data_IF_521963932135
#
_entry.id   IF_521963932135
#
_cell.length_a   1.000
_cell.length_b   1.000
_cell.length_c   1.000
_cell.angle_alpha   90.00
_cell.angle_beta   90.00
_cell.angle_gamma   90.00
#
_symmetry.space_group_name_H-M   'P 1'
#
loop_
_entity.id
_entity.type
_entity.pdbx_description
1 polymer ?
#
# COMPACT_ATOMS: atom_id res chain seq x y z
N UNK A 1 19.65 22.66 23.93
CA UNK A 1 20.62 21.77 22.89
C UNK A 1 21.70 21.09 23.25
N UNK A 2 21.19 19.74 23.76
CA UNK A 2 22.42 18.63 24.57
C UNK A 2 23.76 18.22 23.31
N UNK A 3 24.89 18.13 23.56
CA UNK A 3 26.13 17.79 23.20
C UNK A 3 26.00 16.26 22.09
N UNK A 4 24.63 15.74 22.56
CA UNK A 4 24.40 14.29 21.77
C UNK A 4 23.83 14.66 20.47
N UNK A 5 22.73 15.76 20.10
CA UNK A 5 22.14 16.25 18.86
C UNK A 5 23.31 16.61 18.16
N UNK A 6 24.32 16.76 18.42
CA UNK A 6 25.45 17.58 18.00
C UNK A 6 26.31 16.26 17.19
N UNK A 7 26.14 15.24 17.94
CA UNK A 7 27.22 13.97 17.77
C UNK A 7 26.34 13.15 16.38
N UNK A 8 24.85 12.99 16.27
CA UNK A 8 24.17 12.13 15.72
C UNK A 8 24.24 12.99 14.28
N UNK A 9 24.72 14.22 14.00
CA UNK A 9 24.33 14.74 13.28
C UNK A 9 25.75 14.63 12.22
N UNK A 10 26.98 14.77 13.00
CA UNK A 10 28.54 14.27 12.80
C UNK A 10 28.45 13.19 12.11
N UNK A 11 28.08 11.88 12.74
CA UNK A 11 28.39 10.32 12.55
C UNK A 11 27.32 10.27 11.11
N UNK A 12 25.82 10.61 10.87
CA UNK A 12 25.18 10.84 9.55
C UNK A 12 25.98 11.38 8.71
N UNK A 13 27.14 12.61 9.18
CA UNK A 13 27.47 13.37 8.03
C UNK A 13 28.64 13.00 7.15
N UNK A 14 29.54 12.05 8.83
CA UNK A 14 30.37 10.72 7.99
C UNK A 14 29.78 9.42 7.17
N UNK A 15 28.75 9.09 7.47
CA UNK A 15 28.05 7.99 6.47
C UNK A 15 27.62 8.49 5.32
N UNK A 16 27.34 9.77 4.96
CA UNK A 16 27.02 10.17 3.72
C UNK A 16 28.27 10.82 2.97
N UNK A 17 29.01 11.45 3.91
CA UNK A 17 30.74 11.10 3.45
C UNK A 17 31.15 10.02 2.30
N UNK A 18 31.08 8.81 3.42
CA UNK A 18 31.83 7.62 3.52
C UNK A 18 30.65 6.76 2.16
N UNK A 19 29.50 7.28 2.03
CA UNK A 19 29.03 6.83 0.43
C UNK A 19 29.55 7.71 -0.74
N UNK A 20 28.88 8.67 -0.85
CA UNK A 20 29.20 9.49 -1.86
C UNK A 20 30.80 9.59 -2.25
N UNK A 21 31.96 9.33 -0.99
CA UNK A 21 33.46 9.91 -1.87
C UNK A 21 33.99 8.11 -1.91
N UNK A 22 33.31 6.93 -2.19
CA UNK A 22 33.05 5.91 -2.53
C UNK A 22 33.25 4.98 -4.22
N UNK A 23 34.30 4.16 -3.94
CA UNK A 23 34.02 3.77 -5.23
C UNK A 23 34.19 2.21 -5.79
N UNK A 24 33.82 1.78 -6.94
CA UNK A 24 33.79 0.30 -6.90
C UNK A 24 31.96 0.42 -6.40
N UNK A 25 32.41 -1.20 -5.50
CA UNK A 25 31.13 -1.46 -5.35
C UNK A 25 30.05 -1.35 -4.68
N UNK A 26 29.95 -0.06 -3.95
CA UNK A 26 29.66 0.54 -3.26
C UNK A 26 29.12 1.87 -4.28
N UNK A 27 29.76 2.11 -4.84
CA UNK A 27 29.25 3.21 -5.79
C UNK A 27 28.39 2.97 -7.06
N UNK A 28 28.65 1.24 -7.91
CA UNK A 28 27.88 0.78 -8.49
C UNK A 28 26.31 0.28 -7.31
N UNK A 29 26.51 -0.32 -5.97
CA UNK A 29 25.04 -0.12 -5.66
C UNK A 29 24.35 1.05 -5.38
N UNK A 30 24.53 2.32 -5.13
CA UNK A 30 24.10 3.71 -5.23
C UNK A 30 23.97 3.98 -6.26
N UNK A 31 24.53 3.67 -7.42
CA UNK A 31 24.17 4.20 -8.40
C UNK A 31 22.85 3.36 -9.15
N UNK A 32 22.74 2.11 -8.91
CA UNK A 32 21.87 1.20 -9.13
C UNK A 32 20.42 1.20 -8.58
N UNK A 33 20.88 1.28 -7.08
CA UNK A 33 19.67 1.62 -6.01
C UNK A 33 18.94 2.82 -6.30
N UNK A 34 19.69 4.00 -6.82
CA UNK A 34 19.16 5.50 -7.44
C UNK A 34 18.26 5.10 -8.68
N UNK A 35 18.70 4.30 -9.58
CA UNK A 35 18.14 4.22 -10.86
C UNK A 35 16.89 3.61 -10.97
N UNK A 36 17.09 2.59 -9.78
CA UNK A 36 15.83 1.53 -9.83
C UNK A 36 15.14 2.50 -8.85
N UNK A 37 14.55 3.45 -8.28
CA UNK A 37 14.02 4.42 -6.95
C UNK A 37 13.46 5.25 -8.05
N UNK A 38 14.20 5.78 -9.08
CA UNK A 38 13.86 7.02 -9.69
C UNK A 38 13.46 6.28 -11.02
N UNK A 39 13.58 5.51 -11.46
CA UNK A 39 12.17 4.47 -12.41
C UNK A 39 10.99 4.28 -11.44
N UNK A 40 10.93 3.34 -10.40
CA UNK A 40 9.89 3.49 -9.82
C UNK A 40 8.91 5.05 -9.59
N UNK A 41 9.69 5.87 -9.09
CA UNK A 41 9.31 7.09 -8.74
C UNK A 41 8.72 8.04 -9.61
N UNK A 42 9.37 7.46 -10.92
CA UNK A 42 9.07 8.51 -12.43
C UNK A 42 7.79 7.68 -12.75
N UNK A 43 7.38 6.83 -12.86
CA UNK A 43 6.58 5.48 -12.94
C UNK A 43 4.83 6.02 -12.24
N UNK A 44 4.88 6.46 -10.85
CA UNK A 44 4.17 6.48 -10.13
C UNK A 44 4.12 8.03 -9.83
N UNK A 45 4.88 9.11 -10.55
CA UNK A 45 4.41 10.53 -10.63
C UNK A 45 4.60 10.99 -9.41
N UNK A 46 5.99 10.68 -8.50
CA UNK A 46 6.24 11.57 -7.16
C UNK A 46 6.77 12.67 -7.19
N UNK A 47 6.08 13.74 -6.90
CA UNK A 47 6.64 15.12 -7.11
C UNK A 47 6.78 15.85 -6.10
N UNK A 48 7.25 17.00 -6.26
CA UNK A 48 7.18 17.96 -4.44
C UNK A 48 8.04 17.68 -3.73
N UNK A 49 9.18 16.39 -4.24
CA UNK A 49 10.39 16.55 -3.52
C UNK A 49 11.91 16.25 -4.03
N UNK A 50 12.61 16.18 -3.60
CA UNK A 50 14.00 16.06 -4.20
C UNK A 50 14.43 14.32 -3.99
N UNK A 51 13.98 14.11 -6.01
CA UNK A 51 13.94 12.39 -5.70
C UNK A 51 15.52 12.41 -5.73
N UNK A 52 16.20 13.05 -6.02
CA UNK A 52 17.51 12.32 -5.53
C UNK A 52 18.32 12.30 -4.73
N UNK A 53 18.24 13.34 -4.17
CA UNK A 53 18.30 13.18 -2.16
C UNK A 53 17.38 12.18 -1.62
N UNK A 54 16.51 12.07 -1.70
CA UNK A 54 15.91 11.15 -1.27
C UNK A 54 16.51 9.93 -1.33
N UNK A 55 16.55 9.15 -2.50
CA UNK A 55 17.03 7.98 -3.26
C UNK A 55 18.46 8.00 -2.45
N UNK A 56 19.69 8.93 -2.39
CA UNK A 56 20.48 8.82 -1.57
C UNK A 56 20.44 8.54 -0.08
N UNK A 57 19.56 8.96 0.88
CA UNK A 57 19.32 9.10 1.96
C UNK A 57 18.38 7.66 2.27
N UNK A 58 17.67 7.60 1.53
CA UNK A 58 16.79 5.87 1.46
C UNK A 58 18.21 4.76 1.42
N UNK A 59 19.66 5.33 0.45
CA UNK A 59 20.46 4.05 0.06
C UNK A 59 21.55 3.84 1.53
N UNK A 60 21.65 4.82 2.31
CA UNK A 60 22.32 5.13 3.32
C UNK A 60 21.87 4.41 5.01
N UNK A 61 20.49 3.99 4.55
CA UNK A 61 20.11 3.03 5.42
C UNK A 61 19.22 1.53 5.12
N UNK A 62 19.19 1.87 3.91
CA UNK A 62 18.63 0.76 3.16
C UNK A 62 19.33 -0.02 2.03
N UNK A 63 20.38 0.50 1.72
CA UNK A 63 21.53 0.14 0.69
C UNK A 63 22.00 -1.50 1.37
N UNK A 64 22.37 -1.98 0.16
CA UNK A 64 22.91 -3.34 0.15
C UNK A 64 23.94 -3.26 -0.69
N UNK A 65 24.92 -4.11 -0.57
CA UNK A 65 26.28 -4.46 -1.33
C UNK A 65 26.91 -5.82 -1.26
N UNK A 66 26.45 -6.44 -2.27
CA UNK A 66 26.42 -8.07 -1.85
C UNK A 66 26.01 -8.76 -1.13
N UNK A 67 24.58 -8.39 -0.24
CA UNK A 67 23.73 -8.56 0.27
C UNK A 67 24.20 -8.09 1.53
N UNK A 68 25.18 -7.32 2.29
CA UNK A 68 25.49 -6.21 3.36
C UNK A 68 24.80 -5.37 3.38
N UNK A 69 24.24 -4.64 4.46
CA UNK A 69 24.00 -3.27 4.36
C UNK A 69 25.24 -2.32 4.26
N UNK A 70 24.80 -1.46 3.57
CA UNK A 70 25.87 -0.01 3.94
C UNK A 70 25.89 0.23 5.31
N UNK A 71 25.47 0.08 6.27
CA UNK A 71 25.36 0.65 8.12
C UNK A 71 26.62 -0.46 8.32
N UNK A 72 26.43 -1.69 7.79
CA UNK A 72 27.07 -2.33 8.64
C UNK A 72 28.72 -2.34 8.11
N UNK A 73 28.48 -2.12 6.48
CA UNK A 73 30.03 -2.05 5.87
C UNK A 73 30.50 -0.44 6.76
N UNK A 74 29.78 0.59 6.61
CA UNK A 74 30.30 1.67 7.40
C UNK A 74 31.20 1.40 8.75
N UNK A 75 30.00 0.86 9.73
CA UNK A 75 30.45 0.43 11.42
C UNK A 75 31.92 -0.42 10.89
N UNK A 76 32.30 -1.26 9.94
CA UNK A 76 33.43 -2.38 10.05
C UNK A 76 33.94 -1.33 9.65
N UNK A 77 34.08 -0.20 8.30
CA UNK A 77 35.28 0.65 8.43
C UNK A 77 35.54 1.78 9.30
N UNK A 78 34.70 2.32 10.33
CA UNK A 78 35.45 3.09 11.09
C UNK A 78 35.24 2.05 12.05
N UNK A 79 36.62 1.77 12.58
CA UNK A 79 36.86 0.80 14.10
C UNK A 79 36.98 1.70 15.14
N UNK A 80 37.28 3.06 15.02
CA UNK A 80 37.54 4.24 15.63
C UNK A 80 35.78 4.67 16.47
N UNK A 81 34.63 4.24 16.13
CA UNK A 81 33.69 4.59 16.45
C UNK A 81 33.40 4.31 18.27
N UNK A 82 32.84 4.92 18.79
CA UNK A 82 32.61 4.54 20.19
C UNK A 82 31.24 3.51 19.96
N UNK A 83 31.34 2.33 21.51
CA UNK A 83 30.54 1.98 21.50
C UNK A 83 28.70 2.78 21.34
N UNK A 84 28.79 3.64 21.71
CA UNK A 84 27.32 4.56 21.95
C UNK A 84 27.43 4.83 20.08
N UNK A 85 28.62 5.61 19.63
CA UNK A 85 27.70 5.47 17.63
C UNK A 85 27.98 4.02 17.14
N UNK A 86 27.92 3.29 17.62
CA UNK A 86 28.02 1.98 16.58
C UNK A 86 26.06 1.68 17.19
N UNK A 87 26.08 1.61 18.12
CA UNK A 87 24.68 1.57 18.64
C UNK A 87 23.84 2.61 17.53
N UNK A 88 23.87 3.77 17.73
CA UNK A 88 23.21 4.22 17.39
C UNK A 88 23.07 4.53 15.83
N UNK A 89 24.37 4.05 14.53
CA UNK A 89 24.27 4.12 13.90
C UNK A 89 23.74 2.56 13.43
N UNK A 90 23.38 1.79 14.21
CA UNK A 90 22.83 0.46 14.32
C UNK A 90 21.55 0.67 14.37
N UNK A 91 20.73 1.61 15.39
CA UNK A 91 19.84 2.00 15.19
C UNK A 91 19.48 2.48 14.14
N UNK A 92 19.36 3.16 12.71
CA UNK A 92 19.55 4.02 11.54
C UNK A 92 18.75 2.73 11.02
N UNK A 93 18.69 1.24 11.26
CA UNK A 93 18.64 0.38 10.70
C UNK A 93 16.34 0.15 10.56
N UNK A 94 16.14 0.85 11.33
CA UNK A 94 15.00 0.89 11.44
C UNK A 94 14.25 2.79 11.12
N UNK A 95 15.16 3.28 10.10
CA UNK A 95 14.65 4.61 9.61
C UNK A 95 13.79 4.06 8.67
N UNK A 96 12.61 4.93 8.26
CA UNK A 96 11.14 4.75 7.68
C UNK A 96 11.13 5.51 7.06
N UNK A 97 10.38 5.62 5.53
CA UNK A 97 9.34 6.50 5.25
C UNK A 97 7.85 6.78 5.48
N UNK A 98 7.19 7.78 5.83
CA UNK A 98 5.83 8.07 6.57
C UNK A 98 5.07 8.87 6.05
N UNK A 99 3.53 8.90 6.09
CA UNK A 99 3.05 9.64 6.00
C UNK A 99 2.23 10.17 7.35
N UNK A 100 2.98 11.09 7.70
CA UNK A 100 2.48 12.46 9.09
C UNK A 100 1.68 13.35 9.25
N UNK A 101 0.90 13.04 10.30
CA UNK A 101 0.29 15.01 11.04
C UNK A 101 0.99 15.10 11.66
N UNK A 102 1.34 16.37 11.47
CA UNK A 102 1.95 16.96 12.60
C UNK A 102 0.55 17.46 13.93
N UNK A 103 0.59 16.98 14.81
CA UNK A 103 -0.02 17.33 15.70
C UNK A 103 0.28 18.66 16.82
N UNK A 104 1.63 18.73 16.76
CA UNK A 104 1.88 20.03 17.38
C UNK A 104 3.24 20.07 16.58
N UNK A 105 3.68 21.69 16.98
CA UNK A 105 4.95 22.36 16.66
C UNK A 105 5.49 23.12 17.53
N UNK A 106 7.00 23.28 17.83
CA UNK A 106 7.28 23.84 18.62
C UNK A 106 9.05 24.48 17.85
N UNK A 107 9.55 25.45 18.43
CA UNK A 107 10.99 25.56 17.57
C UNK A 107 11.92 24.56 17.56
N UNK A 108 11.91 23.52 18.76
CA UNK A 108 13.24 22.89 18.79
C UNK A 108 12.17 21.36 18.58
N UNK A 109 11.16 21.15 18.70
CA UNK A 109 10.35 19.49 18.15
C UNK A 109 8.83 19.84 18.26
N UNK A 110 8.75 18.83 17.43
CA UNK A 110 7.51 18.14 16.88
C UNK A 110 6.64 16.93 17.11
N UNK A 111 5.12 16.76 17.70
CA UNK A 111 4.58 15.58 17.92
C UNK A 111 3.97 15.30 16.41
N UNK A 112 4.59 14.60 15.81
CA UNK A 112 3.64 13.48 14.60
C UNK A 112 2.92 12.23 14.52
N UNK A 113 1.99 12.07 14.10
CA UNK A 113 1.03 10.60 14.33
C UNK A 113 1.53 10.43 12.69
N UNK A 114 1.89 9.03 12.29
CA UNK A 114 1.84 8.32 11.42
C UNK A 114 0.34 8.09 10.90
N UNK A 115 -0.48 8.52 9.92
CA UNK A 115 -1.75 8.25 9.50
C UNK A 115 -1.44 6.67 8.95
N UNK A 116 -0.77 5.98 8.39
CA UNK A 116 -0.80 4.22 8.22
C UNK A 116 -1.35 3.80 9.48
N UNK A 117 -0.42 3.89 10.75
CA UNK A 117 -0.49 3.31 11.98
C UNK A 117 -0.55 3.51 13.02
N UNK A 118 -0.95 4.96 13.17
CA UNK A 118 -1.57 6.10 14.40
C UNK A 118 -0.71 6.01 15.55
N UNK A 119 0.64 5.45 14.96
CA UNK A 119 2.00 5.81 15.90
C UNK A 119 2.20 7.39 16.21
N UNK A 120 2.50 7.27 17.53
CA UNK A 120 3.45 8.75 17.39
C UNK A 120 4.55 8.77 18.14
N UNK A 121 5.52 9.81 17.55
CA UNK A 121 6.21 9.97 17.16
C UNK A 121 6.98 11.40 17.88
N UNK A 122 7.81 12.05 18.57
CA UNK A 122 8.81 13.08 18.93
C UNK A 122 10.09 13.26 18.05
N UNK A 123 9.75 14.19 16.94
CA UNK A 123 10.51 14.71 15.64
C UNK A 123 11.85 16.06 16.53
N UNK A 124 12.92 15.82 16.61
CA UNK A 124 13.78 16.92 16.53
C UNK A 124 14.17 17.20 15.21
N UNK A 125 14.68 18.31 15.09
CA UNK A 125 15.54 19.12 13.23
C UNK A 125 16.64 18.44 13.62
N UNK A 126 17.27 17.57 12.27
CA UNK A 126 18.60 17.17 12.44
C UNK A 126 19.90 18.11 11.81
N UNK A 127 18.99 19.44 11.43
CA UNK A 127 19.83 20.31 10.54
C UNK A 127 20.11 19.90 9.33
N UNK A 128 19.06 19.12 8.80
CA UNK A 128 19.07 18.68 7.05
C UNK A 128 18.44 19.33 6.34
N UNK A 129 17.36 19.90 6.83
CA UNK A 129 16.43 20.43 6.69
C UNK A 129 16.57 21.95 7.25
N UNK A 130 16.28 22.73 6.09
CA UNK A 130 16.02 24.56 6.08
C UNK A 130 15.46 25.03 7.27
N UNK A 131 15.73 26.13 8.18
CA UNK A 131 14.60 26.45 8.99
C UNK A 131 13.35 27.03 8.46
N UNK A 132 13.50 27.43 7.30
CA UNK A 132 12.39 28.01 6.40
C UNK A 132 11.47 26.72 5.87
N UNK A 133 11.57 25.51 5.44
CA UNK A 133 11.06 24.40 5.57
C UNK A 133 10.21 23.77 6.74
N UNK A 134 11.35 24.15 7.54
CA UNK A 134 10.56 23.24 9.37
C UNK A 134 9.60 24.47 9.71
N UNK A 135 9.68 25.59 9.51
CA UNK A 135 8.97 26.68 9.77
C UNK A 135 7.22 26.79 9.21
N UNK A 136 7.24 25.79 8.52
CA UNK A 136 6.36 25.61 7.36
C UNK A 136 5.08 24.68 7.99
N UNK A 137 5.77 23.38 8.64
CA UNK A 137 5.22 22.58 9.81
C UNK A 137 4.31 23.26 11.03
N UNK A 138 3.16 23.01 10.47
CA UNK A 138 2.27 23.59 11.17
C UNK A 138 1.11 22.52 11.82
N UNK A 139 0.51 22.70 13.31
CA UNK A 139 -0.81 21.46 13.56
C UNK A 139 -1.35 21.56 12.49
N UNK A 140 -2.06 20.41 11.83
CA UNK A 140 -2.80 19.64 10.53
C UNK A 140 -2.35 19.52 9.96
N UNK A 141 -1.22 20.09 9.61
CA UNK A 141 -0.06 19.55 7.98
C UNK A 141 0.02 18.23 8.25
N UNK A 142 -0.06 17.75 7.00
CA UNK A 142 0.07 16.57 6.14
C UNK A 142 2.02 16.64 5.23
N UNK A 143 2.61 15.56 5.95
CA UNK A 143 3.68 15.65 5.25
C UNK A 143 4.74 14.06 5.12
N UNK A 144 4.79 14.13 3.84
CA UNK A 144 6.22 13.00 3.60
C UNK A 144 7.10 13.36 4.00
N UNK A 145 7.69 12.48 4.59
CA UNK A 145 8.99 12.33 5.40
C UNK A 145 9.10 11.09 5.50
N UNK A 146 10.88 11.11 5.60
CA UNK A 146 11.53 10.03 6.61
C UNK A 146 12.02 10.11 7.96
N UNK A 147 12.16 9.39 9.05
CA UNK A 147 12.05 9.71 10.57
C UNK A 147 13.50 8.49 10.83
N UNK A 148 14.21 8.86 11.33
CA UNK A 148 15.13 7.98 12.14
C UNK A 148 15.66 8.03 13.48
N UNK A 149 15.60 7.19 13.91
CA UNK A 149 15.86 7.65 15.54
C UNK A 149 17.25 7.89 16.00
N UNK A 150 17.09 8.29 16.93
CA UNK A 150 18.61 9.23 17.85
C UNK A 150 18.47 8.49 19.49
N UNK A 151 19.04 9.00 20.33
CA UNK A 151 19.32 8.57 21.64
C UNK A 151 18.06 9.35 22.29
N UNK A 152 17.74 8.16 23.73
CA UNK A 152 16.57 8.38 23.77
C UNK A 152 15.58 8.36 23.48
N UNK A 153 15.00 7.83 22.51
CA UNK A 153 13.42 7.46 21.94
C UNK A 153 13.10 8.59 21.58
N UNK A 154 13.73 9.67 21.04
CA UNK A 154 13.67 10.67 20.14
C UNK A 154 14.09 10.03 18.67
N UNK A 155 13.08 10.92 17.66
CA UNK A 155 13.38 10.68 16.29
C UNK A 155 13.69 11.88 15.75
N UNK A 156 14.39 11.88 14.40
CA UNK A 156 14.59 12.97 13.81
C UNK A 156 14.41 13.08 12.69
N UNK A 157 13.93 14.03 11.50
CA UNK A 157 13.94 14.11 10.66
C UNK A 157 15.31 13.96 9.39
N UNK A 158 14.97 12.94 8.30
CA UNK A 158 15.87 12.47 7.27
C UNK A 158 15.56 12.96 6.16
N UNK A 159 16.38 13.20 5.16
CA UNK A 159 16.15 13.61 3.95
C UNK A 159 14.92 14.43 3.54
N UNK A 160 14.40 14.94 2.39
CA UNK A 160 13.96 16.08 2.00
C UNK A 160 12.31 15.66 2.72
N UNK A 161 11.63 17.23 2.96
CA UNK A 161 10.13 16.73 3.38
C UNK A 161 10.16 17.10 2.12
N UNK A 162 8.33 16.40 1.74
CA UNK A 162 7.29 16.87 0.79
C UNK A 162 5.86 17.27 2.12
N UNK A 163 5.29 18.76 1.93
CA UNK A 163 4.21 18.92 2.14
C UNK A 163 3.35 19.29 1.42
N UNK A 164 2.48 17.92 1.94
CA UNK A 164 0.94 17.95 1.37
C UNK A 164 -0.17 19.18 1.88
N UNK A 165 0.10 20.32 2.90
CA UNK A 165 -0.82 20.85 3.34
C UNK A 165 -1.97 20.24 4.15
N UNK A 166 -2.69 20.92 4.74
CA UNK A 166 -3.88 20.72 5.81
C UNK A 166 -5.02 19.96 4.88
N UNK A 167 -4.97 18.22 4.48
CA UNK A 167 -5.71 17.76 4.00
C UNK A 167 -7.13 17.56 4.49
N UNK A 168 -8.22 17.78 3.63
CA UNK A 168 -9.48 17.49 3.86
C UNK A 168 -9.39 15.70 3.54
N UNK A 169 -10.40 14.85 4.23
CA UNK A 169 -10.95 13.23 3.64
C UNK A 169 -10.53 12.97 2.50
N UNK A 170 -11.16 13.45 1.40
CA UNK A 170 -10.65 12.64 0.40
C UNK A 170 -9.82 13.04 -0.34
N UNK A 171 -9.01 14.15 -0.23
CA UNK A 171 -7.62 14.24 -0.29
C UNK A 171 -6.10 13.73 0.35
N UNK A 172 -6.79 13.39 1.38
CA UNK A 172 -6.00 12.18 2.89
C UNK A 172 -6.20 11.32 2.09
N UNK A 173 -7.20 10.53 1.46
CA UNK A 173 -7.26 9.18 0.69
C UNK A 173 -6.49 9.15 -0.17
N UNK A 174 -6.19 10.23 -1.23
CA UNK A 174 -5.59 10.08 -2.36
C UNK A 174 -4.09 10.49 -1.90
N UNK A 175 -3.84 11.14 -0.73
CA UNK A 175 -2.47 10.85 -0.37
C UNK A 175 -2.11 9.86 0.36
N UNK A 176 -2.70 8.73 1.04
CA UNK A 176 -2.45 7.31 1.27
C UNK A 176 -2.28 5.97 0.20
N UNK A 177 -3.23 6.58 -1.08
CA UNK A 177 -3.08 5.87 -2.11
C UNK A 177 -1.84 6.27 -2.90
N UNK A 178 -1.34 7.32 -2.65
CA UNK A 178 -0.16 7.64 -3.67
C UNK A 178 0.97 7.04 -2.88
N UNK A 179 1.16 7.36 -1.27
CA UNK A 179 1.85 6.65 -0.65
C UNK A 179 2.25 5.13 -0.83
N UNK A 180 1.39 4.55 -0.97
CA UNK A 180 1.19 3.31 -1.19
C UNK A 180 2.38 2.79 -2.53
N UNK A 181 1.86 3.74 -3.29
CA UNK A 181 2.21 3.26 -5.01
C UNK A 181 3.79 4.29 -4.77
N UNK A 182 4.61 5.32 -4.30
CA UNK A 182 5.78 5.86 -3.90
C UNK A 182 6.48 4.91 -3.36
N UNK A 183 6.25 4.17 -1.81
CA UNK A 183 6.65 3.65 -0.60
C UNK A 183 6.35 2.50 -0.29
N UNK A 184 6.26 1.05 -1.29
CA UNK A 184 5.28 -0.03 -1.12
C UNK A 184 5.77 -0.96 0.38
N UNK A 185 7.22 -0.65 0.05
CA UNK A 185 7.61 -1.43 1.00
C UNK A 185 8.13 -0.43 2.59
N UNK A 186 7.03 0.27 2.86
CA UNK A 186 7.31 1.01 3.82
C UNK A 186 5.57 1.85 4.12
N UNK A 187 4.70 0.57 3.72
CA UNK A 187 2.90 0.73 4.15
C UNK A 187 2.83 1.40 5.97
N UNK A 188 3.88 -0.13 6.03
CA UNK A 188 4.08 -0.17 7.48
C UNK A 188 5.46 -0.36 8.19
N UNK A 189 6.01 0.53 7.88
CA UNK A 189 7.53 0.12 8.22
C UNK A 189 7.87 0.66 9.76
N UNK A 190 7.02 1.29 10.57
CA UNK A 190 6.98 1.58 11.62
C UNK A 190 6.24 0.55 12.98
N UNK A 191 5.50 -0.63 11.81
CA UNK A 191 4.57 -1.48 12.78
C UNK A 191 4.55 -2.62 11.67
N UNK A 192 5.31 -3.62 12.19
CA UNK A 192 6.22 -5.12 11.51
C UNK A 192 4.72 -5.72 12.13
N UNK A 193 4.26 -5.32 13.12
CA UNK A 193 2.43 -6.11 13.83
C UNK A 193 1.92 -5.68 12.72
N UNK A 194 1.65 -4.66 12.20
CA UNK A 194 0.48 -5.07 11.35
C UNK A 194 0.32 -5.34 9.72
N UNK A 195 1.94 -5.35 9.65
CA UNK A 195 2.25 -6.22 7.94
C UNK A 195 1.95 -7.28 8.33
N UNK A 196 2.51 -8.15 9.52
CA UNK A 196 2.41 -9.24 9.26
C UNK A 196 0.74 -9.65 9.30
N UNK A 197 -0.40 -8.89 10.37
CA UNK A 197 -1.40 -9.32 10.61
C UNK A 197 -1.87 -8.79 8.86
N UNK A 198 -1.53 -7.71 8.24
CA UNK A 198 -2.01 -7.74 6.52
C UNK A 198 -1.99 -8.89 5.80
N UNK A 199 -0.93 -9.80 6.01
CA UNK A 199 -0.53 -10.73 5.29
C UNK A 199 -1.20 -12.27 5.68
N UNK A 200 -1.55 -12.48 6.93
CA UNK A 200 -2.17 -13.75 7.19
C UNK A 200 -4.10 -13.23 6.60
N UNK A 201 -4.17 -11.84 7.03
CA UNK A 201 -5.80 -11.86 6.57
C UNK A 201 -5.52 -12.37 5.05
N UNK A 202 -4.53 -11.97 3.79
CA UNK A 202 -4.16 -12.66 2.97
C UNK A 202 -4.37 -14.19 2.35
N UNK A 203 -4.09 -14.99 3.29
CA UNK A 203 -3.71 -16.03 3.47
C UNK A 203 -4.98 -16.94 4.30
N UNK A 204 -5.69 -16.31 4.88
CA UNK A 204 -6.78 -16.31 5.40
C UNK A 204 -8.17 -16.24 4.58
N UNK A 205 -8.28 -14.78 3.99
CA UNK A 205 -8.82 -14.93 2.43
C UNK A 205 -8.66 -16.06 1.57
N UNK A 206 -7.63 -16.88 1.05
CA UNK A 206 -7.21 -17.41 0.23
C UNK A 206 -8.15 -18.81 0.90
N UNK A 207 -8.08 -19.33 1.70
CA UNK A 207 -8.22 -20.66 2.59
C UNK A 207 -10.28 -20.33 2.52
N UNK A 208 -10.64 -19.30 2.79
CA UNK A 208 -12.30 -19.36 2.34
C UNK A 208 -12.68 -19.30 1.62
N UNK A 209 -11.87 -18.89 0.09
CA UNK A 209 -12.15 -19.04 -1.09
C UNK A 209 -12.00 -20.24 -1.67
N UNK A 210 -11.18 -20.80 -1.65
CA UNK A 210 -11.11 -22.59 -1.92
C UNK A 210 -12.16 -23.33 -0.80
N UNK A 211 -12.38 -23.20 0.25
CA UNK A 211 -13.24 -23.38 0.92
C UNK A 211 -15.09 -23.09 0.17
N UNK A 212 -14.91 -22.00 0.07
CA UNK A 212 -16.55 -21.77 -0.84
C UNK A 212 -16.58 -22.26 -2.14
N UNK A 213 -15.12 -21.77 -2.80
CA UNK A 213 -15.52 -22.02 -4.27
C UNK A 213 -14.95 -23.42 -4.56
N UNK A 214 -14.59 -24.23 -3.94
CA UNK A 214 -14.19 -25.71 -3.85
C UNK A 214 -12.39 -25.40 -5.17
N UNK A 215 -11.60 -24.45 -5.01
CA UNK A 215 -10.85 -24.33 -5.78
C UNK A 215 -10.25 -22.87 -5.91
N UNK A 216 -8.73 -23.03 -5.78
CA UNK A 216 -7.94 -21.16 -5.72
C UNK A 216 -7.55 -21.17 -7.66
N UNK A 217 -8.35 -21.43 -8.19
CA UNK A 217 -8.83 -20.65 -9.68
C UNK A 217 -10.22 -21.64 -10.51
N UNK A 218 -11.08 -20.72 -10.36
CA UNK A 218 -12.28 -20.94 -11.22
C UNK A 218 -12.73 -20.05 -12.21
N UNK A 219 -13.89 -20.32 -13.05
CA UNK A 219 -14.14 -19.31 -14.17
C UNK A 219 -15.72 -19.19 -14.15
N UNK A 220 -16.13 -18.47 -13.94
CA UNK A 220 -17.79 -18.55 -14.01
C UNK A 220 -18.26 -17.08 -14.89
N UNK A 221 -19.15 -16.81 -15.41
CA UNK A 221 -19.74 -15.76 -16.31
C UNK A 221 -19.78 -14.67 -15.28
N UNK A 222 -19.42 -13.37 -15.49
CA UNK A 222 -19.18 -11.76 -15.14
C UNK A 222 -20.95 -11.83 -14.22
N UNK A 223 -21.95 -12.06 -14.77
CA UNK A 223 -23.18 -12.45 -13.98
C UNK A 223 -23.20 -13.26 -12.59
N UNK A 224 -22.58 -14.21 -12.76
CA UNK A 224 -22.70 -15.71 -11.84
C UNK A 224 -21.07 -15.05 -10.88
N UNK A 225 -20.13 -15.05 -11.17
CA UNK A 225 -19.60 -14.52 -10.03
C UNK A 225 -19.69 -13.00 -9.46
N UNK A 226 -20.28 -12.16 -10.17
CA UNK A 226 -20.80 -11.55 -9.01
C UNK A 226 -22.24 -11.39 -8.47
N UNK A 227 -22.93 -12.40 -8.70
CA UNK A 227 -24.04 -13.26 -7.50
C UNK A 227 -23.11 -13.83 -6.58
N UNK A 228 -22.28 -15.14 -6.93
CA UNK A 228 -21.02 -15.98 -5.74
C UNK A 228 -20.36 -15.00 -4.92
N UNK A 229 -20.00 -14.15 -5.03
CA UNK A 229 -18.93 -12.72 -4.48
C UNK A 229 -19.97 -12.38 -3.30
N UNK A 230 -21.07 -11.78 -3.65
CA UNK A 230 -21.66 -11.21 -3.11
C UNK A 230 -22.25 -12.14 -1.70
N UNK A 231 -22.76 -13.82 -2.13
CA UNK A 231 -23.11 -14.78 -1.28
C UNK A 231 -21.73 -14.80 -0.41
N UNK A 232 -20.66 -15.22 -1.25
CA UNK A 232 -19.16 -15.39 -0.17
C UNK A 232 -18.70 -14.38 0.70
N UNK A 233 -19.02 -13.00 0.46
CA UNK A 233 -19.11 -11.64 1.58
C UNK A 233 -19.62 -11.81 2.56
N UNK A 234 -21.36 -12.27 2.11
CA UNK A 234 -22.14 -12.42 3.16
C UNK A 234 -21.57 -13.37 4.15
N UNK A 235 -21.46 -14.69 3.90
CA UNK A 235 -21.16 -16.23 4.56
C UNK A 235 -19.68 -15.36 5.50
N UNK A 236 -18.48 -15.15 5.22
CA UNK A 236 -17.25 -14.48 5.14
C UNK A 236 -17.73 -13.32 6.59
N UNK A 237 -18.52 -12.39 6.08
CA UNK A 237 -18.83 -11.68 7.20
C UNK A 237 -19.65 -12.30 8.72
N UNK A 238 -20.58 -13.11 8.45
CA UNK A 238 -21.21 -13.87 8.99
C UNK A 238 -20.18 -15.14 10.17
N UNK A 239 -19.40 -15.36 9.39
CA UNK A 239 -18.15 -16.30 10.17
C UNK A 239 -17.75 -15.34 11.10
N UNK A 240 -17.30 -14.42 10.51
CA UNK A 240 -16.34 -13.47 11.51
C UNK A 240 -17.20 -13.17 12.62
N UNK A 241 -18.24 -12.40 12.35
CA UNK A 241 -19.14 -12.37 13.85
C UNK A 241 -19.31 -13.53 14.53
N UNK A 242 -19.59 -14.45 14.08
CA UNK A 242 -19.82 -15.77 14.82
C UNK A 242 -18.57 -16.23 15.99
N UNK A 243 -16.82 -16.08 15.18
CA UNK A 243 -15.94 -16.37 15.42
C UNK A 243 -15.38 -15.62 17.21
N UNK A 244 -15.98 -13.99 16.73
CA UNK A 244 -15.89 -13.29 17.44
C UNK A 244 -17.27 -13.44 18.73
N UNK A 245 -17.95 -14.50 19.10
CA UNK A 245 -18.64 -15.03 19.45
C UNK A 245 -19.84 -13.60 19.73
N UNK A 246 -20.02 -12.85 18.52
CA UNK A 246 -21.46 -11.99 18.29
C UNK A 246 -22.45 -12.71 17.18
N UNK A 247 -23.29 -13.18 18.13
CA UNK A 247 -24.86 -13.46 17.31
C UNK A 247 -25.13 -12.70 16.66
N UNK A 248 -24.80 -12.93 15.18
CA UNK A 248 -25.64 -12.02 14.14
C UNK A 248 -27.03 -12.54 13.78
N UNK A 249 -27.56 -12.96 14.43
CA UNK A 249 -28.96 -13.11 14.72
C UNK A 249 -30.03 -12.12 16.11
N UNK A 250 -28.76 -11.53 16.77
CA UNK A 250 -29.50 -10.68 17.58
C UNK A 250 -29.35 -9.13 17.09
N UNK A 251 -30.19 -8.72 17.21
CA UNK A 251 -29.98 -6.74 17.27
C UNK A 251 -29.60 -6.13 18.23
N UNK A 252 -28.91 -5.30 17.78
CA UNK A 252 -27.94 -4.40 18.70
C UNK A 252 -28.45 -3.99 19.97
N UNK A 253 -29.91 -3.64 19.71
CA UNK A 253 -30.21 -3.70 21.45
C UNK A 253 -30.24 -5.03 22.45
N UNK A 254 -30.16 -6.23 22.09
CA UNK A 254 -30.09 -7.50 22.34
C UNK A 254 -29.03 -7.73 23.24
N UNK A 255 -27.60 -7.35 22.06
CA UNK A 255 -26.44 -7.37 22.89
C UNK A 255 -25.92 -6.40 23.74
N UNK A 256 -26.44 -5.30 23.30
CA UNK A 256 -26.25 -4.23 24.90
C UNK A 256 -26.93 -4.24 25.95
N UNK A 257 -28.65 -5.32 26.04
CA UNK A 257 -28.94 -6.09 27.10
C UNK A 257 -28.07 -6.97 27.46
N UNK A 258 -27.21 -7.90 26.86
CA UNK A 258 -26.57 -8.61 27.74
C UNK A 258 -25.56 -8.17 28.06
N UNK A 259 -24.73 -7.15 27.75
CA UNK A 259 -22.89 -6.46 27.97
C UNK A 259 -23.59 -5.75 29.46
N UNK A 260 -24.41 -5.81 29.91
CA UNK A 260 -24.61 -4.88 31.32
C UNK A 260 -24.35 -3.97 31.51
N UNK A 261 -24.33 -3.14 30.20
CA UNK A 261 -24.44 -1.54 30.04
C UNK A 261 -25.86 -0.89 29.90
N UNK A 262 -26.49 -0.11 30.79
CA UNK A 262 -27.30 0.28 31.18
C UNK A 262 -28.01 1.38 29.39
N UNK A 263 -29.45 1.18 28.90
CA UNK A 263 -29.67 2.27 28.06
C UNK A 263 -28.94 3.70 28.58
N UNK A 264 -28.97 3.95 29.98
CA UNK A 264 -28.93 5.57 29.72
C UNK A 264 -27.47 5.71 29.75
N UNK A 265 -26.51 4.82 30.12
CA UNK A 265 -24.95 4.86 29.97
C UNK A 265 -24.56 4.95 27.97
N UNK A 266 -25.43 4.14 27.58
CA UNK A 266 -25.51 4.21 26.05
C UNK A 266 -26.12 5.95 25.47
N UNK A 267 -26.84 6.73 26.34
CA UNK A 267 -28.07 7.53 26.17
C UNK A 267 -26.82 9.09 25.87
N UNK A 268 -26.48 8.91 27.57
CA UNK A 268 -25.51 9.73 27.84
C UNK A 268 -24.51 9.74 26.52
N UNK A 269 -23.35 8.63 26.25
CA UNK A 269 -22.72 8.94 24.89
C UNK A 269 -23.45 9.27 24.14
N UNK A 270 -24.42 9.30 23.38
CA UNK A 270 -25.34 9.32 22.29
C UNK A 270 -25.53 10.77 22.67
N UNK A 271 -25.48 11.19 23.39
CA UNK A 271 -26.16 13.10 23.79
C UNK A 271 -24.71 13.86 23.69
N UNK A 272 -23.53 12.99 24.32
CA UNK A 272 -22.02 13.76 24.19
C UNK A 272 -21.76 13.87 22.44
N UNK A 273 -22.06 13.26 21.82
CA UNK A 273 -22.08 13.42 20.73
C UNK A 273 -23.34 13.16 19.38
N UNK A 274 -23.06 14.29 18.52
CA UNK A 274 -24.69 14.77 17.53
C UNK A 274 -25.19 13.26 17.22
N UNK A 275 -26.17 13.50 16.79
CA UNK A 275 -26.83 12.37 16.74
C UNK A 275 -26.55 11.79 14.64
N UNK A 276 -26.30 10.73 15.05
CA UNK A 276 -26.30 9.31 13.96
C UNK A 276 -25.66 8.01 14.10
N UNK A 277 -26.71 7.21 14.63
CA UNK A 277 -26.71 6.17 15.22
C UNK A 277 -25.77 5.35 14.20
N UNK A 278 -24.59 5.57 13.76
CA UNK A 278 -23.22 4.52 12.95
C UNK A 278 -21.84 4.64 14.39
N UNK A 279 -21.88 4.84 15.59
CA UNK A 279 -20.83 4.98 16.01
C UNK A 279 -21.32 3.83 17.70
N UNK A 280 -22.38 2.87 17.04
CA UNK A 280 -22.49 2.02 18.03
C UNK A 280 -21.21 0.87 17.73
N UNK A 281 -21.13 0.60 16.54
CA UNK A 281 -20.06 -0.32 16.32
C UNK A 281 -18.99 -0.34 16.63
N UNK A 282 -18.58 1.19 17.16
CA UNK A 282 -17.10 2.02 17.68
C UNK A 282 -16.95 1.20 19.71
N UNK A 283 -18.58 1.13 19.56
CA UNK A 283 -18.52 0.58 21.71
C UNK A 283 -17.93 -0.70 21.38
N UNK A 284 -18.48 -1.82 20.17
CA UNK A 284 -18.31 -2.83 20.52
C UNK A 284 -16.41 -3.58 20.85
N UNK A 285 -15.64 -2.02 20.51
CA UNK A 285 -14.07 -2.36 20.36
C UNK A 285 -13.65 -2.74 22.13
N UNK A 286 -13.30 -3.53 22.76
CA UNK A 286 -12.08 -4.64 22.92
C UNK A 286 -12.23 -5.55 23.13
N UNK A 287 -11.68 -7.18 22.70
CA UNK A 287 -10.02 -6.62 23.34
C UNK A 287 -9.36 -7.33 21.77
N UNK A 288 -8.26 -6.23 21.24
CA UNK A 288 -7.10 -7.10 20.26
C UNK A 288 -7.58 -7.70 18.82
N UNK A 289 -8.87 -7.95 18.16
CA UNK A 289 -8.84 -8.37 17.44
C UNK A 289 -9.30 -7.86 16.08
N UNK A 290 -10.39 -7.02 16.25
CA UNK A 290 -10.73 -5.89 15.22
C UNK A 290 -10.28 -4.44 15.32
N UNK A 291 -8.90 -4.72 14.77
CA UNK A 291 -8.04 -3.33 14.48
C UNK A 291 -7.78 -3.31 12.89
N UNK A 292 -8.42 -4.34 11.83
CA UNK A 292 -8.03 -4.79 10.25
C UNK A 292 -9.36 -4.98 10.03
N UNK A 293 -9.83 -4.10 8.63
CA UNK A 293 -11.14 -4.24 8.21
C UNK A 293 -10.33 -4.89 6.64
N UNK A 294 -11.36 -5.71 6.21
CA UNK A 294 -11.50 -6.70 4.40
C UNK A 294 -11.54 -5.48 3.64
N UNK A 295 -11.30 -5.28 2.63
CA UNK A 295 -11.99 -4.27 1.82
C UNK A 295 -12.99 -5.20 1.13
N UNK A 296 -14.22 -4.46 0.70
CA UNK A 296 -15.54 -4.61 -0.19
C UNK A 296 -14.55 -5.75 -1.50
N UNK A 297 -15.23 -6.70 -1.83
CA UNK A 297 -15.22 -6.99 -3.32
C UNK A 297 -15.92 -6.34 -4.02
N UNK A 298 -15.54 -5.27 -5.32
CA UNK A 298 -16.71 -4.76 -6.29
C UNK A 298 -15.94 -5.61 -7.37
N UNK A 299 -16.61 -5.72 -8.07
CA UNK A 299 -16.37 -6.36 -10.02
C UNK A 299 -16.94 -5.37 -10.82
N UNK A 300 -15.76 -4.43 -11.34
CA UNK A 300 -15.86 -3.34 -12.25
C UNK A 300 -16.53 -3.80 -13.46
N UNK A 301 -17.45 -3.04 -14.07
CA UNK A 301 -18.53 -3.39 -15.00
C UNK A 301 -17.71 -4.02 -16.18
N UNK A 302 -16.93 -3.87 -16.85
CA UNK A 302 -16.50 -4.43 -17.48
C UNK A 302 -16.33 -6.15 -17.13
N UNK A 303 -16.22 -6.40 -16.41
CA UNK A 303 -16.06 -7.85 -15.37
C UNK A 303 -17.06 -8.39 -15.40
N UNK A 304 -18.14 -7.21 -14.76
CA UNK A 304 -19.67 -8.07 -14.64
C UNK A 304 -20.25 -8.29 -15.97
N UNK A 305 -19.69 -8.08 -16.83
CA UNK A 305 -20.81 -7.86 -18.27
C UNK A 305 -20.17 -9.02 -19.05
N UNK A 306 -19.06 -9.82 -18.77
CA UNK A 306 -17.68 -10.67 -19.49
C UNK A 306 -18.71 -11.96 -19.23
N UNK A 307 -18.85 -12.65 -20.58
CA UNK A 307 -18.60 -14.11 -20.87
C UNK A 307 -18.54 -14.95 -20.21
N UNK A 308 -17.14 -14.81 -19.81
CA UNK A 308 -16.27 -15.62 -18.77
C UNK A 308 -15.14 -14.78 -18.13
N UNK A 309 -15.08 -15.40 -16.68
CA UNK A 309 -14.17 -14.16 -15.97
C UNK A 309 -13.08 -15.64 -15.18
N UNK A 310 -12.49 -15.73 -15.08
CA UNK A 310 -11.28 -16.19 -14.59
C UNK A 310 -10.80 -15.57 -13.45
N UNK A 311 -10.60 -16.23 -12.26
CA UNK A 311 -10.46 -15.61 -10.91
C UNK A 311 -9.34 -16.34 -9.71
N UNK A 312 -8.33 -15.98 -10.05
CA UNK A 312 -7.16 -16.56 -9.08
C UNK A 312 -7.29 -15.92 -7.70
N UNK A 313 -7.28 -17.14 -7.03
CA UNK A 313 -6.40 -16.56 -5.63
C UNK A 313 -5.15 -17.50 -5.21
N UNK A 314 -4.32 -16.47 -4.40
CA UNK A 314 -3.61 -17.00 -4.19
C UNK A 314 -2.92 -16.47 -2.56
N UNK A 315 -2.11 -17.13 -1.75
CA UNK A 315 -2.05 -16.93 -0.23
C UNK A 315 -1.17 -15.30 -0.53
N UNK A 316 -0.20 -15.34 -1.59
CA UNK A 316 0.65 -14.55 -1.36
C UNK A 316 0.49 -13.42 -2.58
N UNK A 317 -0.07 -13.68 -3.90
CA UNK A 317 -0.28 -12.97 -4.92
C UNK A 317 -1.46 -12.72 -4.78
N UNK A 318 -2.94 -12.79 -3.90
CA UNK A 318 -3.69 -11.75 -3.67
C UNK A 318 -4.71 -12.55 -4.72
N UNK A 319 -5.70 -11.76 -5.19
CA UNK A 319 -6.63 -12.32 -6.12
C UNK A 319 -6.45 -11.47 -7.50
N UNK A 320 -6.57 -12.28 -8.24
CA UNK A 320 -6.73 -11.80 -9.99
C UNK A 320 -7.89 -11.79 -10.67
N UNK A 321 -8.29 -11.16 -11.18
CA UNK A 321 -9.55 -11.45 -12.46
C UNK A 321 -9.29 -11.03 -13.84
N UNK A 322 -9.41 -12.11 -14.75
CA UNK A 322 -9.01 -12.07 -16.46
C UNK A 322 -10.17 -12.56 -16.81
N UNK A 323 -10.63 -11.64 -17.37
CA UNK A 323 -11.70 -11.78 -18.59
C UNK A 323 -11.43 -12.44 -20.23
N UNK A 324 -10.25 -13.06 -20.45
CA UNK A 324 -9.35 -13.43 -21.77
C UNK A 324 -8.87 -14.18 -20.93
N UNK A 325 -8.82 -15.52 -20.06
CA UNK A 325 -7.78 -15.91 -19.82
C UNK A 325 -8.00 -17.41 -20.65
N UNK A 326 -9.58 -17.79 -20.58
CA UNK A 326 -10.17 -18.77 -21.57
C UNK A 326 -9.91 -18.57 -23.14
N UNK A 327 -10.50 -17.36 -23.29
CA UNK A 327 -10.20 -16.95 -24.86
C UNK A 327 -8.27 -17.07 -25.13
N UNK A 328 -7.38 -17.04 -24.48
CA UNK A 328 -6.19 -16.81 -24.72
C UNK A 328 -5.81 -18.45 -24.84
N UNK A 329 -6.53 -19.37 -23.78
CA UNK A 329 -5.95 -20.81 -24.02
C UNK A 329 -7.01 -21.53 -25.18
N UNK A 330 -8.10 -21.10 -25.80
CA UNK A 330 -8.73 -21.19 -26.91
C UNK A 330 -7.97 -21.32 -28.34
N UNK A 331 -7.19 -20.25 -27.90
CA UNK A 331 -6.40 -19.29 -29.25
C UNK A 331 -5.15 -20.42 -28.94
N UNK A 332 -4.64 -20.83 -28.19
CA UNK A 332 -3.44 -21.68 -28.23
C UNK A 332 -3.85 -23.27 -28.80
N UNK A 333 -5.29 -23.64 -28.34
CA UNK A 333 -5.59 -24.54 -29.17
C UNK A 333 -5.69 -24.39 -30.84
N UNK A 334 -6.36 -23.31 -31.15
CA UNK A 334 -6.01 -23.65 -32.46
C UNK A 334 -4.63 -23.02 -33.67
N UNK A 335 -4.31 -24.02 -34.47
CA UNK A 335 -2.91 -23.82 -34.88
C UNK A 335 -2.89 -23.14 -36.38
N UNK A 336 -4.08 -22.11 -36.63
CA UNK A 336 -4.03 -21.05 -37.73
C UNK A 336 -3.08 -19.95 -37.12
N UNK A 337 -3.27 -19.07 -38.43
CA UNK A 337 -2.23 -18.02 -38.36
C UNK A 337 -2.73 -17.04 -38.11
N UNK A 338 -3.98 -16.48 -38.19
CA UNK A 338 -4.90 -16.21 -37.30
C UNK A 338 -5.18 -16.13 -35.33
N UNK A 339 -5.33 -17.04 -35.17
CA UNK A 339 -5.15 -17.71 -34.19
C UNK A 339 -4.23 -17.56 -32.96
N UNK A 340 -2.81 -17.64 -33.70
CA UNK A 340 -1.39 -16.97 -33.48
C UNK A 340 -1.46 -15.65 -33.67
N UNK A 341 -1.68 -14.85 -34.09
CA UNK A 341 -1.56 -13.36 -33.80
C UNK A 341 -2.44 -13.11 -33.17
N UNK A 342 -3.67 -13.07 -32.93
CA UNK A 342 -4.46 -13.10 -31.85
C UNK A 342 -3.73 -13.19 -30.38
N UNK A 343 -3.40 -14.40 -30.18
CA UNK A 343 -2.82 -15.01 -28.91
C UNK A 343 -1.18 -14.02 -28.62
N UNK A 344 -0.62 -13.53 -29.74
CA UNK A 344 0.82 -12.89 -29.26
C UNK A 344 0.16 -10.92 -29.24
N UNK A 345 -1.15 -10.56 -29.36
CA UNK A 345 -1.32 -9.42 -29.13
C UNK A 345 -1.80 -9.50 -27.56
N UNK A 346 -2.27 -10.71 -27.07
CA UNK A 346 -3.24 -10.69 -25.94
C UNK A 346 -1.84 -10.89 -24.93
N UNK A 347 -0.92 -11.44 -25.36
CA UNK A 347 0.11 -11.99 -24.64
C UNK A 347 1.07 -10.41 -24.49
N UNK A 348 1.12 -9.67 -25.15
CA UNK A 348 1.57 -8.12 -25.15
C UNK A 348 0.68 -7.56 -24.51
N UNK A 349 -0.36 -7.68 -24.61
CA UNK A 349 -1.53 -7.04 -23.31
C UNK A 349 -0.93 -7.23 -22.05
N UNK A 350 -0.94 -8.68 -21.76
CA UNK A 350 -0.61 -8.92 -20.34
C UNK A 350 0.31 -8.86 -19.58
N UNK A 351 2.09 -8.64 -20.82
CA UNK A 351 2.93 -8.40 -20.28
C UNK A 351 2.91 -6.92 -19.76
N UNK A 352 2.00 -6.16 -20.08
CA UNK A 352 1.79 -4.58 -19.89
C UNK A 352 1.41 -4.71 -18.67
N UNK A 353 0.22 -5.35 -18.49
CA UNK A 353 -1.05 -5.35 -17.37
C UNK A 353 -0.29 -6.03 -15.73
N UNK A 354 -0.41 -5.01 -14.80
CA UNK A 354 0.06 -5.38 -13.18
C UNK A 354 -0.66 -6.37 -12.65
N UNK A 355 -1.98 -6.26 -12.91
CA UNK A 355 -2.67 -7.75 -12.45
C UNK A 355 -2.29 -8.84 -12.90
N UNK A 356 -1.45 -9.14 -13.82
CA UNK A 356 -0.58 -10.15 -14.37
C UNK A 356 0.47 -11.05 -14.02
N UNK A 357 0.43 -10.90 -12.99
CA UNK A 357 1.70 -11.21 -12.35
C UNK A 357 2.04 -12.85 -12.30
N UNK A 358 3.37 -12.62 -11.77
CA UNK A 358 4.20 -14.08 -11.93
C UNK A 358 3.23 -15.44 -12.04
N UNK A 359 2.65 -15.77 -10.66
CA UNK A 359 1.48 -16.93 -10.33
C UNK A 359 0.86 -16.85 -11.60
N UNK A 360 0.13 -16.12 -12.03
CA UNK A 360 -0.41 -16.21 -13.38
C UNK A 360 0.29 -16.57 -14.54
N UNK A 361 0.87 -15.80 -14.85
CA UNK A 361 2.38 -16.82 -16.31
C UNK A 361 2.67 -18.09 -15.51
N UNK A 362 2.71 -18.53 -14.60
CA UNK A 362 2.87 -19.88 -14.09
C UNK A 362 1.91 -20.87 -14.55
N UNK A 363 0.18 -20.21 -14.09
CA UNK A 363 -0.74 -20.83 -14.53
C UNK A 363 -1.17 -21.23 -15.64
N UNK A 364 -0.98 -20.05 -16.57
CA UNK A 364 -0.86 -20.26 -18.45
C UNK A 364 0.32 -21.54 -18.59
N UNK A 365 1.21 -21.38 -17.73
CA UNK A 365 2.08 -22.09 -18.27
C UNK A 365 1.85 -24.04 -18.02
N UNK A 366 1.40 -23.85 -16.85
CA UNK A 366 1.33 -25.10 -16.18
C UNK A 366 0.18 -26.17 -17.01
N UNK A 367 -0.91 -24.96 -17.83
CA UNK A 367 -1.89 -25.38 -18.97
C UNK A 367 -1.13 -25.88 -20.10
N UNK A 368 -0.42 -24.78 -20.68
CA UNK A 368 -0.04 -24.41 -21.98
C UNK A 368 1.57 -24.18 -21.96
N UNK A 369 2.40 -24.74 -21.82
CA UNK A 369 3.54 -24.39 -21.77
C UNK A 369 4.54 -24.28 -23.52
N UNK A 370 3.75 -25.31 -23.63
CA UNK A 370 4.70 -25.21 -25.25
C UNK A 370 4.29 -24.10 -26.48
N UNK A 371 2.56 -23.44 -26.33
CA UNK A 371 2.38 -22.43 -27.02
C UNK A 371 2.68 -21.21 -26.55
N UNK A 372 2.57 -21.16 -25.26
CA UNK A 372 2.75 -20.12 -24.31
C UNK A 372 4.46 -19.63 -24.79
N UNK A 373 5.60 -20.85 -24.60
CA UNK A 373 6.76 -20.30 -24.85
C UNK A 373 6.91 -19.87 -26.15
N UNK A 374 6.40 -20.31 -27.13
CA UNK A 374 6.41 -20.00 -28.47
C UNK A 374 5.89 -18.39 -28.80
N UNK A 375 4.73 -18.52 -28.29
CA UNK A 375 4.27 -16.66 -28.09
C UNK A 375 5.20 -15.90 -27.29
N UNK A 376 5.85 -16.21 -26.35
CA UNK A 376 6.74 -15.39 -25.47
C UNK A 376 8.04 -15.22 -26.46
N UNK A 377 8.38 -16.30 -26.79
CA UNK A 377 9.69 -16.58 -28.17
C UNK A 377 9.40 -15.29 -28.74
N UNK A 378 8.05 -15.51 -29.93
CA UNK A 378 7.75 -14.81 -30.61
C UNK A 378 8.09 -13.07 -30.38
N UNK A 379 7.60 -12.67 -29.41
CA UNK A 379 7.62 -11.38 -28.42
C UNK A 379 8.78 -10.86 -28.33
N UNK A 380 9.91 -11.82 -27.81
CA UNK A 380 11.35 -11.05 -27.51
C UNK A 380 12.31 -12.02 -28.63
N UNK A 381 11.88 -12.56 -29.55
CA UNK A 381 12.87 -12.72 -30.63
C UNK A 381 13.53 -13.97 -30.06
N UNK A 382 13.03 -14.93 -29.28
CA UNK A 382 13.98 -16.06 -28.84
C UNK A 382 13.32 -17.09 -29.45
N UNK A 383 13.73 -18.25 -30.14
CA UNK A 383 13.12 -19.28 -30.47
C UNK A 383 13.51 -20.47 -29.70
N UNK A 384 14.03 -20.56 -28.85
CA UNK A 384 14.86 -22.05 -28.16
C UNK A 384 13.91 -22.00 -26.36
N UNK A 385 13.08 -20.46 -26.40
CA UNK A 385 12.39 -20.72 -24.87
C UNK A 385 11.61 -21.95 -24.52
N UNK A 386 12.54 -22.30 -23.50
CA UNK A 386 12.21 -23.06 -22.41
C UNK A 386 11.13 -22.99 -21.41
N UNK A 387 10.08 -23.93 -20.63
CA UNK A 387 9.42 -23.52 -19.48
C UNK A 387 10.72 -23.00 -18.25
N UNK A 388 11.31 -23.47 -18.50
CA UNK A 388 12.93 -23.01 -17.21
C UNK A 388 13.16 -21.37 -17.38
N UNK A 389 12.88 -21.12 -18.83
CA UNK A 389 13.12 -19.57 -18.96
C UNK A 389 12.39 -18.71 -18.66
N UNK A 390 10.97 -19.09 -18.46
CA UNK A 390 10.04 -18.06 -18.20
C UNK A 390 10.02 -16.99 -16.77
N UNK A 391 11.01 -17.35 -15.79
CA UNK A 391 10.95 -16.29 -14.91
C UNK A 391 11.93 -15.44 -15.59
N UNK A 392 13.23 -15.67 -16.52
CA UNK A 392 13.89 -14.50 -16.81
C UNK A 392 13.09 -13.71 -17.67
N UNK A 393 12.61 -14.27 -18.76
CA UNK A 393 11.37 -13.21 -19.74
C UNK A 393 10.44 -12.89 -19.00
N UNK A 394 10.08 -13.15 -17.52
CA UNK A 394 8.73 -11.97 -16.67
C UNK A 394 9.56 -11.22 -16.22
N UNK A 395 11.13 -11.62 -15.58
CA UNK A 395 11.93 -10.30 -15.53
C UNK A 395 12.44 -9.14 -16.35
N UNK A 396 13.00 -9.62 -17.22
CA UNK A 396 13.07 -9.08 -18.68
C UNK A 396 11.67 -8.29 -19.28
N UNK A 397 10.49 -8.81 -18.88
CA UNK A 397 9.39 -7.69 -19.42
C UNK A 397 9.14 -7.16 -18.04
N UNK A 398 9.80 -6.54 -16.54
CA UNK A 398 9.62 -5.93 -15.52
C UNK A 398 8.26 -6.41 -14.79
N UNK A 399 8.35 -7.65 -14.96
CA UNK A 399 7.57 -8.81 -13.90
C UNK A 399 7.76 -8.91 -12.53
N UNK A 400 7.63 -8.20 -11.32
CA UNK A 400 8.48 -9.09 -10.07
C UNK A 400 7.73 -10.81 -10.02
N UNK A 401 9.07 -11.46 -9.54
CA UNK A 401 8.49 -13.24 -9.19
C UNK A 401 8.77 -12.92 -7.65
N UNK A 402 8.96 -11.73 -6.63
CA UNK A 402 8.16 -11.41 -5.64
C UNK A 402 6.78 -10.84 -5.69
N UNK A 403 5.84 -12.02 -4.24
CA UNK A 403 4.56 -10.93 -4.12
C UNK A 403 5.47 -9.37 -3.20
N UNK A 404 4.13 -8.40 -3.49
CA UNK A 404 3.90 -7.39 -2.90
C UNK A 404 2.73 -7.08 -2.20
N UNK A 405 2.33 -6.99 -1.16
CA UNK A 405 0.74 -6.78 -0.16
C UNK A 405 -0.08 -6.37 -1.03
N UNK A 406 -0.92 -7.45 -1.57
CA UNK A 406 -1.98 -7.54 -2.37
C UNK A 406 -3.38 -6.01 -1.99
N UNK A 407 -4.05 -5.48 -3.10
CA UNK A 407 -5.02 -5.07 -2.53
C UNK A 407 -6.04 -5.29 -1.77
N UNK A 408 -6.15 -7.18 -1.85
CA UNK A 408 -7.15 -7.79 -1.18
C UNK A 408 -6.92 -7.76 0.33
N UNK A 409 -6.00 -7.47 1.20
CA UNK A 409 -5.07 -7.59 1.96
C UNK A 409 -5.91 -6.12 3.18
N UNK A 410 -6.14 -6.66 4.47
CA UNK A 410 -6.92 -6.26 5.17
C UNK A 410 -6.46 -4.89 5.58
N UNK A 411 -7.02 -3.98 6.15
CA UNK A 411 -6.15 -2.37 6.14
C UNK A 411 -6.83 -1.87 7.86
N UNK A 412 -6.11 -1.51 8.45
CA UNK A 412 -6.46 -0.48 9.66
C UNK A 412 -7.83 -0.05 9.63
N UNK A 413 -8.51 -0.31 10.97
CA UNK A 413 -10.01 0.23 10.69
C UNK A 413 -9.91 1.78 10.29
N UNK A 414 -9.06 2.40 10.88
CA UNK A 414 -9.71 4.18 10.74
C UNK A 414 -9.06 4.36 9.06
N UNK A 415 -8.39 3.65 8.55
CA UNK A 415 -7.94 3.85 7.17
C UNK A 415 -9.36 3.36 6.39
N UNK A 416 -10.10 2.23 6.50
CA UNK A 416 -11.24 1.62 5.87
C UNK A 416 -12.13 3.02 6.19
N UNK A 417 -12.35 3.16 7.80
CA UNK A 417 -13.17 4.61 7.97
C UNK A 417 -13.08 5.40 6.96
N UNK A 418 -11.46 6.47 7.46
CA UNK A 418 -11.41 7.48 6.11
C UNK A 418 -11.74 7.08 4.62
N UNK A 419 -11.74 6.44 3.96
CA UNK A 419 -11.76 5.76 2.42
C UNK A 419 -13.12 5.59 2.09
N UNK A 420 -13.93 5.39 3.47
CA UNK A 420 -15.75 5.21 3.10
C UNK A 420 -16.41 6.69 3.28
N UNK A 421 -15.78 6.77 4.58
CA UNK A 421 -16.28 8.57 4.48
C UNK A 421 -16.03 9.73 3.47
N UNK A 422 -14.68 9.45 2.26
CA UNK A 422 -13.91 10.18 1.13
C UNK A 422 -15.01 10.23 0.70
N UNK A 423 -15.58 8.45 0.25
CA UNK A 423 -16.38 8.38 -1.26
C UNK A 423 -17.64 8.85 -1.13
N UNK A 424 -18.23 9.05 0.39
CA UNK A 424 -19.40 9.69 0.35
C UNK A 424 -19.23 11.21 0.37
N UNK A 425 -17.74 11.97 0.71
CA UNK A 425 -18.54 13.59 0.37
C UNK A 425 -17.94 13.57 -0.96
N UNK A 426 -17.67 12.63 -1.35
CA UNK A 426 -17.18 12.68 -3.11
C UNK A 426 -18.46 12.81 -3.63
N UNK A 427 -19.18 11.98 -3.54
CA UNK A 427 -20.89 11.19 -4.13
C UNK A 427 -21.83 12.56 -3.89
N UNK A 428 -21.90 13.03 -2.84
CA UNK A 428 -22.46 13.82 -1.69
C UNK A 428 -22.28 15.41 -3.16
N UNK A 429 -20.73 15.59 -3.21
CA UNK A 429 -20.18 16.68 -3.75
C UNK A 429 -20.75 16.93 -4.87
N UNK A 430 -20.72 15.65 -5.90
CA UNK A 430 -21.28 15.68 -7.25
C UNK A 430 -23.15 15.79 -7.34
N UNK A 431 -23.94 14.99 -6.73
CA UNK A 431 -25.21 15.46 -6.77
C UNK A 431 -25.49 16.59 -6.23
N UNK A 432 -24.93 17.54 -5.35
CA UNK A 432 -25.14 19.16 -5.23
C UNK A 432 -24.77 19.86 -6.63
N UNK A 433 -23.79 19.32 -7.05
CA UNK A 433 -23.36 20.17 -8.56
C UNK A 433 -24.42 19.71 -9.49
N UNK A 434 -24.90 19.15 -9.74
CA UNK A 434 -26.19 18.42 -10.76
C UNK A 434 -27.86 19.74 -10.12
N UNK A 435 -27.88 20.21 -9.48
CA UNK A 435 -28.70 21.36 -8.82
C UNK A 435 -28.48 22.67 -8.57
N UNK A 436 -27.84 23.11 -9.30
CA UNK A 436 -27.63 24.68 -9.21
C UNK A 436 -27.21 24.97 -11.35
N UNK A 437 -28.30 24.33 -11.75
CA UNK A 437 -28.56 24.32 -13.26
C UNK A 437 -30.02 25.16 -13.87
N UNK A 438 -30.93 25.45 -13.24
CA UNK A 438 -31.84 26.28 -13.43
C UNK A 438 -32.10 27.47 -13.32
N UNK A 439 -31.25 28.20 -14.11
CA UNK A 439 -31.79 29.88 -14.11
C UNK A 439 -32.87 30.01 -14.49
N UNK A 440 -34.12 30.56 -14.16
CA UNK A 440 -35.01 30.94 -14.95
C UNK A 440 -34.98 32.31 -15.38
N UNK A 441 -34.97 31.98 -17.05
CA UNK A 441 -34.77 32.99 -18.27
C UNK A 441 -36.12 33.69 -17.55
N UNK A 442 -36.22 34.98 -17.05
CA UNK A 442 -37.16 36.10 -16.89
C UNK A 442 -37.23 37.02 -18.40
N UNK A 443 -37.97 37.20 -19.60
CA UNK A 443 -38.18 37.38 -19.97
C UNK A 443 -39.14 39.15 -19.97
N UNK A 444 -38.77 39.96 -19.99
CA UNK A 444 -39.16 41.44 -20.02
C UNK A 444 -37.94 42.48 -20.61
N UNK A 445 -38.72 42.55 -21.98
CA UNK A 445 -38.28 44.03 -23.16
C UNK A 445 -38.37 45.32 -22.41
N UNK A 446 -37.57 46.83 -22.78
CA UNK A 446 -37.58 47.68 -23.33
C UNK A 446 -36.71 48.25 -23.42
N UNK A 447 -35.70 48.91 -24.27
CA UNK A 447 -35.93 49.81 -25.56
C UNK A 447 -35.33 49.13 -26.83
#
# INVERSE_FOLDING_TARGET
MSDNVNQSQVLKQALHAFVLDAEGDLATALERYSADQLKLWSATNLQGISRSNLAIDMFLTEGQVAGQSVLDIFIENQPSLSPSDRALAESWKKTFNGLFKVLQATPERYEVMNWLTEKLYWVEPSGAQSAEELARLSPGEIVVTRLSPDVNDVWTFSGPLMLLGKLGKPKLAVAIGNFKNWFPDHLYGDAPELLEEAWKSVERYHHDFVDFFGGDRITLSGYELNKKLKEYQEISTQRRLEALGIDSSKSLKELVAESGVSEEEVAESMASFGKDGKEVDRLLKDDKAIKMATPPINLPDELRRAEAVTVFVHPRWGQTFLKDYVRLTQLFEAPDDASVSKADQLIQKYLKEDAVNAYVWHCFAEDNATPLMAALGRHFNRSDLTIDDLDDVLVQAGKPLEPKLPEIASVPMHLQDLFQEAMQEVDQGSSKKKSKGKQKQKTGFAV
#
